data_IF_040179442099
#
_entry.id   IF_040179442099
#
_cell.length_a   1.000
_cell.length_b   1.000
_cell.length_c   1.000
_cell.angle_alpha   90.00
_cell.angle_beta   90.00
_cell.angle_gamma   90.00
#
_symmetry.space_group_name_H-M   'P 1'
#
loop_
_entity.id
_entity.type
_entity.pdbx_description
1 polymer ?
#
# COMPACT_ATOMS: atom_id res chain seq x y z
N UNK A 1 -80.59 2.25 4.03
CA UNK A 1 -80.01 2.63 4.74
C UNK A 1 -78.56 3.07 4.39
N UNK A 2 -78.02 4.43 4.12
CA UNK A 2 -76.86 4.38 3.59
C UNK A 2 -75.96 3.86 2.93
N UNK A 3 -75.56 4.48 1.47
CA UNK A 3 -75.55 5.48 1.16
C UNK A 3 -74.84 6.21 -0.22
N UNK A 4 -75.47 6.97 -1.35
CA UNK A 4 -75.35 7.18 -2.29
C UNK A 4 -74.04 7.50 -2.90
N UNK A 5 -74.00 7.68 -4.22
CA UNK A 5 -73.25 8.29 -5.23
C UNK A 5 -71.86 8.55 -5.44
N UNK A 6 -70.82 8.60 -6.41
CA UNK A 6 -71.03 9.79 -7.65
C UNK A 6 -69.63 8.59 -8.76
N UNK A 7 -70.13 8.15 -10.31
CA UNK A 7 -69.70 8.88 -11.33
C UNK A 7 -68.22 9.15 -11.67
N UNK A 8 -67.65 8.90 -12.80
CA UNK A 8 -67.02 9.12 -13.82
C UNK A 8 -65.44 9.33 -14.07
N UNK A 9 -64.56 9.12 -14.75
CA UNK A 9 -64.72 9.20 -16.40
C UNK A 9 -63.45 8.99 -16.77
N UNK A 10 -63.43 8.72 -18.30
CA UNK A 10 -62.24 8.44 -19.25
C UNK A 10 -61.11 8.20 -19.27
N UNK A 11 -60.82 7.63 -20.67
CA UNK A 11 -59.52 7.09 -21.25
C UNK A 11 -58.23 7.70 -21.13
N UNK A 12 -57.32 7.03 -21.42
CA UNK A 12 -55.93 7.19 -21.64
C UNK A 12 -55.68 6.15 -22.86
N UNK A 13 -55.16 7.13 -24.07
CA UNK A 13 -54.62 6.38 -24.82
C UNK A 13 -53.35 6.11 -25.02
N UNK A 14 -51.81 5.96 -25.15
CA UNK A 14 -50.44 5.56 -24.91
C UNK A 14 -50.23 4.92 -25.89
N UNK A 15 -49.61 5.53 -26.84
CA UNK A 15 -48.71 5.16 -28.36
C UNK A 15 -47.41 3.92 -28.04
N UNK A 16 -47.31 3.36 -29.29
CA UNK A 16 -45.74 2.49 -29.46
C UNK A 16 -44.97 3.93 -29.55
N UNK A 17 -43.71 3.48 -28.87
CA UNK A 17 -42.96 3.90 -29.51
C UNK A 17 -41.39 2.82 -28.68
N UNK A 18 -40.87 2.19 -29.90
CA UNK A 18 -39.94 1.21 -29.58
C UNK A 18 -38.48 2.16 -28.82
N UNK A 19 -37.90 1.34 -27.86
CA UNK A 19 -36.63 2.32 -27.26
C UNK A 19 -35.70 1.23 -27.10
N UNK A 20 -34.16 1.58 -28.30
CA UNK A 20 -33.20 0.69 -28.54
C UNK A 20 -32.55 0.90 -26.96
N UNK A 21 -31.76 -0.61 -27.02
CA UNK A 21 -31.10 -0.95 -25.67
C UNK A 21 -30.06 -0.33 -26.23
N UNK A 22 -29.77 0.60 -24.73
CA UNK A 22 -28.30 1.20 -24.73
C UNK A 22 -27.38 0.19 -23.34
N UNK A 23 -26.44 0.28 -24.33
CA UNK A 23 -25.15 0.09 -23.41
C UNK A 23 -25.00 -0.77 -22.04
N UNK A 24 -24.01 -1.56 -21.97
CA UNK A 24 -23.15 -1.80 -20.75
C UNK A 24 -22.98 -0.94 -20.20
N UNK A 25 -23.88 -0.27 -18.78
CA UNK A 25 -22.92 0.21 -17.73
C UNK A 25 -22.07 -0.55 -16.84
N UNK A 26 -20.57 0.15 -17.14
CA UNK A 26 -19.92 -0.12 -16.03
C UNK A 26 -20.00 0.15 -15.31
N UNK A 27 -20.11 -0.63 -14.04
CA UNK A 27 -20.54 -0.64 -12.97
C UNK A 27 -19.85 0.73 -11.98
N UNK A 28 -19.57 1.62 -11.04
CA UNK A 28 -19.38 2.93 -10.73
C UNK A 28 -18.90 2.28 -10.05
N UNK A 29 -17.13 2.49 -9.94
CA UNK A 29 -15.72 2.47 -9.41
C UNK A 29 -16.15 2.93 -8.13
N UNK A 30 -16.41 2.60 -6.82
CA UNK A 30 -16.75 3.40 -5.43
C UNK A 30 -15.30 4.10 -5.47
N UNK A 31 -15.60 5.10 -4.67
CA UNK A 31 -14.71 6.10 -4.55
C UNK A 31 -14.08 5.51 -3.00
N UNK A 32 -12.48 5.07 -3.15
CA UNK A 32 -11.92 4.23 -2.23
C UNK A 32 -12.00 5.03 -0.61
N UNK A 33 -12.59 3.95 0.06
CA UNK A 33 -13.30 4.47 1.22
C UNK A 33 -11.52 5.03 2.15
N UNK A 34 -11.61 6.60 2.31
CA UNK A 34 -10.46 6.44 3.32
C UNK A 34 -10.63 6.00 4.39
N UNK A 35 -9.63 5.65 5.34
CA UNK A 35 -9.77 4.97 6.68
C UNK A 35 -10.21 6.53 7.21
N UNK A 36 -10.68 6.29 8.77
CA UNK A 36 -10.78 7.06 9.18
C UNK A 36 -9.61 8.71 9.78
N UNK A 37 -9.19 9.38 8.93
CA UNK A 37 -8.21 10.78 8.84
C UNK A 37 -8.76 10.96 10.00
N UNK A 38 -7.97 11.22 10.61
CA UNK A 38 -7.72 12.52 11.15
C UNK A 38 -7.69 13.64 11.04
N UNK A 39 -8.07 14.93 10.54
CA UNK A 39 -7.65 16.03 10.06
C UNK A 39 -6.27 16.28 10.76
N UNK A 40 -5.25 17.06 9.28
CA UNK A 40 -4.23 17.15 9.76
C UNK A 40 -4.06 18.64 10.13
N UNK A 41 -3.06 18.85 10.99
CA UNK A 41 -2.57 20.05 11.62
C UNK A 41 -0.82 20.05 11.67
N UNK A 42 -0.22 19.07 10.85
CA UNK A 42 1.01 18.62 10.73
C UNK A 42 1.47 19.42 9.81
N UNK A 43 3.14 19.63 9.68
CA UNK A 43 3.55 20.21 8.26
C UNK A 43 3.89 18.61 8.15
N UNK A 44 4.70 17.95 7.01
CA UNK A 44 5.43 16.95 7.06
C UNK A 44 6.82 17.24 7.55
N UNK A 45 7.46 17.76 8.22
CA UNK A 45 8.55 18.70 8.90
C UNK A 45 8.29 18.11 10.02
N UNK A 46 7.43 18.45 10.78
CA UNK A 46 6.57 17.63 12.14
C UNK A 46 6.44 16.73 11.56
N UNK A 47 5.80 15.71 10.83
CA UNK A 47 5.42 14.23 10.51
C UNK A 47 7.23 13.60 10.70
N UNK A 48 8.58 13.98 9.90
CA UNK A 48 9.80 13.49 10.64
C UNK A 48 10.58 13.81 11.75
N UNK A 49 9.79 15.12 12.12
CA UNK A 49 10.82 14.83 13.76
C UNK A 49 9.92 14.36 14.97
N UNK A 50 8.71 14.45 14.75
CA UNK A 50 8.10 13.06 15.59
C UNK A 50 8.60 11.45 15.29
N UNK A 51 8.50 11.44 13.49
CA UNK A 51 8.62 10.15 13.23
C UNK A 51 10.01 9.58 13.60
N UNK A 52 11.00 11.06 13.63
CA UNK A 52 12.40 9.82 13.57
C UNK A 52 12.63 9.18 12.17
N UNK A 53 12.12 8.28 11.82
CA UNK A 53 12.35 7.60 11.02
C UNK A 53 11.37 7.31 9.94
N UNK A 54 11.13 7.43 8.49
CA UNK A 54 9.96 6.93 7.33
C UNK A 54 10.72 5.29 6.62
N UNK A 55 9.63 4.47 7.24
CA UNK A 55 10.01 3.49 6.78
C UNK A 55 9.91 3.24 5.17
N UNK A 56 8.49 3.32 4.86
CA UNK A 56 7.67 3.21 3.46
C UNK A 56 6.59 4.51 3.43
N UNK A 57 5.81 4.32 2.13
CA UNK A 57 5.57 5.49 1.87
C UNK A 57 4.01 4.58 0.64
N UNK A 58 2.80 4.95 0.70
CA UNK A 58 1.70 4.84 -0.02
C UNK A 58 1.12 5.97 -0.15
N UNK A 59 0.42 5.90 -1.95
CA UNK A 59 -0.31 6.76 -2.26
C UNK A 59 -1.86 5.94 -2.50
N UNK A 60 -2.75 7.12 -1.96
CA UNK A 60 -4.26 6.30 -2.39
C UNK A 60 -5.02 6.35 -3.66
N UNK A 61 -5.62 5.35 -3.90
CA UNK A 61 -5.80 5.11 -5.39
C UNK A 61 -6.54 6.03 -6.33
N UNK A 62 -7.01 7.47 -5.69
CA UNK A 62 -7.67 8.42 -6.09
C UNK A 62 -6.61 9.47 -5.79
N UNK A 63 -5.20 9.42 -5.95
CA UNK A 63 -4.31 10.02 -5.91
C UNK A 63 -4.35 11.37 -5.78
N UNK A 64 -5.25 11.09 -4.29
CA UNK A 64 -5.66 13.13 -3.68
C UNK A 64 -4.35 12.16 -2.05
N UNK A 65 -4.12 11.84 -1.57
CA UNK A 65 -3.51 11.52 -0.16
C UNK A 65 -2.44 10.24 -0.16
N UNK A 66 -1.25 10.16 0.08
CA UNK A 66 -0.13 9.77 0.65
C UNK A 66 -0.21 9.57 2.21
N UNK A 67 0.23 8.18 2.53
CA UNK A 67 0.35 7.40 3.73
C UNK A 67 1.61 7.00 3.98
N UNK A 68 2.15 7.55 5.35
CA UNK A 68 3.65 6.86 5.85
C UNK A 68 3.84 6.59 6.87
N UNK A 69 4.40 5.38 7.30
CA UNK A 69 4.98 5.16 8.54
C UNK A 69 6.08 5.17 9.16
N UNK A 70 6.24 5.63 10.15
CA UNK A 70 7.24 6.10 11.14
C UNK A 70 7.57 5.54 12.16
N UNK A 71 8.67 5.84 13.14
CA UNK A 71 8.44 4.92 14.15
C UNK A 71 7.64 5.68 15.32
N UNK A 72 6.85 6.75 14.74
CA UNK A 72 5.77 7.08 16.43
C UNK A 72 4.53 6.85 15.38
N UNK A 73 4.06 6.65 14.22
CA UNK A 73 2.98 6.32 14.14
C UNK A 73 2.91 5.84 12.56
N UNK A 74 1.34 5.93 11.88
CA UNK A 74 1.19 5.96 10.39
C UNK A 74 0.14 7.44 10.45
N UNK A 75 1.10 8.00 9.43
CA UNK A 75 0.18 9.30 8.64
C UNK A 75 -0.02 9.15 7.76
N UNK A 76 -0.79 10.88 7.59
CA UNK A 76 -1.46 10.81 6.09
C UNK A 76 -1.47 12.49 5.43
N UNK A 77 -1.65 12.54 4.66
CA UNK A 77 -1.82 13.83 4.16
C UNK A 77 -3.11 14.37 4.39
N UNK A 78 -3.11 15.25 4.64
CA UNK A 78 -4.81 15.80 4.83
C UNK A 78 -5.04 17.25 3.55
N UNK A 79 -4.43 17.31 2.74
CA UNK A 79 -4.24 17.99 1.50
C UNK A 79 -4.03 19.63 1.92
N UNK A 80 -3.41 20.57 1.08
CA UNK A 80 -2.82 21.65 1.31
C UNK A 80 -1.87 22.22 2.24
N UNK A 81 -0.49 20.84 1.93
CA UNK A 81 0.47 20.62 2.96
C UNK A 81 0.40 20.15 4.36
N UNK A 82 -0.85 19.61 5.00
CA UNK A 82 -1.16 19.36 6.12
C UNK A 82 -1.19 18.29 6.27
N UNK A 83 -0.34 16.90 7.27
CA UNK A 83 -0.80 15.79 7.51
C UNK A 83 -1.20 15.52 8.95
N UNK A 84 -1.98 14.31 8.95
CA UNK A 84 -2.57 14.07 10.80
C UNK A 84 -2.13 12.71 10.32
N UNK A 85 -2.05 12.07 11.57
CA UNK A 85 -2.09 10.40 12.44
C UNK A 85 -4.09 9.98 11.86
N UNK A 86 -3.10 9.07 11.33
CA UNK A 86 -4.18 8.11 11.09
C UNK A 86 -5.08 7.59 12.26
N UNK A 87 -4.62 7.38 13.66
CA UNK A 87 -5.43 7.03 14.32
C UNK A 87 -4.70 6.85 15.34
N UNK A 88 -4.94 7.66 16.71
CA UNK A 88 -4.62 7.87 17.93
C UNK A 88 -4.00 6.70 18.32
N UNK A 89 -4.38 5.12 18.53
CA UNK A 89 -3.76 4.00 18.63
C UNK A 89 -2.31 3.49 18.24
N UNK A 90 -2.59 4.18 17.01
CA UNK A 90 -1.25 4.32 16.51
C UNK A 90 0.12 4.81 16.91
N UNK A 91 -0.35 6.12 17.51
CA UNK A 91 0.32 7.03 18.00
C UNK A 91 1.52 6.16 18.55
N UNK A 92 3.13 7.00 18.67
CA UNK A 92 3.91 6.03 19.33
C UNK A 92 4.22 4.43 19.19
N UNK A 93 3.75 4.22 18.12
CA UNK A 93 4.10 2.80 17.55
C UNK A 93 5.05 2.82 16.15
N UNK A 94 5.88 1.68 16.53
CA UNK A 94 6.72 2.20 15.20
C UNK A 94 6.01 1.07 14.27
N UNK A 95 5.66 1.68 12.57
CA UNK A 95 5.18 1.45 11.77
C UNK A 95 5.61 0.92 10.89
N UNK A 96 6.23 -0.20 10.36
CA UNK A 96 6.80 -0.53 9.32
C UNK A 96 6.71 -1.29 8.33
N UNK A 97 5.11 -0.85 8.08
CA UNK A 97 4.50 -1.30 7.10
C UNK A 97 2.50 -1.46 7.25
N UNK A 98 1.93 -1.27 6.08
CA UNK A 98 0.60 -1.70 6.18
C UNK A 98 -0.20 -2.21 4.86
N UNK A 99 -0.80 -2.57 4.83
CA UNK A 99 -1.96 -3.54 3.85
C UNK A 99 -3.06 -2.95 3.88
N UNK A 100 -4.00 -2.35 2.82
CA UNK A 100 -5.36 -1.60 2.73
C UNK A 100 -5.99 -2.68 1.48
N UNK A 101 -6.99 -3.59 2.06
CA UNK A 101 -7.39 -4.59 1.49
C UNK A 101 -8.50 -3.92 0.17
N UNK A 102 -7.99 -4.10 -1.25
CA UNK A 102 -8.70 -3.54 -2.30
C UNK A 102 -9.86 -3.59 -2.56
N UNK A 103 -10.18 -4.92 -1.66
CA UNK A 103 -11.82 -4.59 -1.92
C UNK A 103 -12.63 -4.21 -1.00
N UNK A 104 -12.02 -4.03 0.53
CA UNK A 104 -12.60 -3.62 1.32
C UNK A 104 -11.47 -2.43 2.18
N UNK A 105 -11.82 -1.38 1.92
CA UNK A 105 -10.51 -0.25 2.66
C UNK A 105 -11.07 -0.28 4.25
N UNK A 106 -12.03 -0.68 5.02
CA UNK A 106 -12.00 -0.51 6.13
C UNK A 106 -11.12 -1.90 7.17
N UNK A 107 -10.70 -2.53 6.17
CA UNK A 107 -9.69 -3.94 6.65
C UNK A 107 -8.41 -3.24 5.86
N UNK A 108 -7.91 -2.60 7.33
CA UNK A 108 -6.22 -2.16 7.26
C UNK A 108 -5.95 -3.32 8.20
N UNK A 109 -4.32 -3.72 7.99
CA UNK A 109 -3.00 -4.01 8.52
C UNK A 109 -2.05 -3.21 8.47
N UNK A 110 -1.67 -2.90 9.97
CA UNK A 110 -0.55 -2.38 10.26
C UNK A 110 0.46 -3.24 10.99
N UNK A 111 1.91 -3.00 10.92
CA UNK A 111 2.71 -3.78 11.59
C UNK A 111 3.71 -3.18 11.77
N UNK A 112 4.67 -3.65 12.78
CA UNK A 112 5.87 -3.19 13.91
C UNK A 112 6.37 -3.37 14.77
N UNK A 113 6.87 -2.79 15.85
CA UNK A 113 7.80 -3.34 16.84
C UNK A 113 6.71 -4.02 17.94
N UNK A 114 5.39 -4.06 17.55
CA UNK A 114 4.69 -4.45 18.46
C UNK A 114 3.55 -6.09 17.85
N UNK A 115 4.11 -6.05 16.88
CA UNK A 115 3.46 -7.41 16.14
C UNK A 115 2.80 -6.65 14.99
N UNK A 116 1.32 -7.48 14.78
CA UNK A 116 0.14 -6.69 13.71
C UNK A 116 -0.87 -6.85 14.46
N UNK A 117 -1.22 -5.34 13.97
CA UNK A 117 -2.44 -5.16 13.94
C UNK A 117 -3.76 -5.34 12.91
N UNK A 118 -4.72 -5.53 13.49
CA UNK A 118 -6.16 -5.47 12.22
C UNK A 118 -6.80 -4.44 12.62
N UNK A 119 -7.21 -3.27 11.89
CA UNK A 119 -8.86 -2.42 11.65
C UNK A 119 -9.91 -2.81 11.09
N UNK A 120 -11.04 -3.21 11.17
CA UNK A 120 -12.23 -3.41 10.61
C UNK A 120 -13.15 -2.28 10.15
N UNK A 121 -12.68 -1.43 10.68
CA UNK A 121 -13.41 0.13 11.01
C UNK A 121 -12.83 1.15 10.00
N UNK A 122 -11.91 1.16 9.19
CA UNK A 122 -10.97 1.96 8.68
C UNK A 122 -10.47 2.64 9.41
N UNK A 123 -9.47 1.76 10.55
CA UNK A 123 -8.13 2.61 11.20
C UNK A 123 -8.79 3.16 12.55
N UNK A 124 -10.16 3.07 13.13
CA UNK A 124 -10.79 3.43 14.29
C UNK A 124 -10.42 3.08 15.49
N UNK A 125 -10.91 1.69 15.06
CA UNK A 125 -9.60 0.57 16.15
C UNK A 125 -8.60 -0.38 15.71
N UNK A 126 -8.27 -1.33 16.44
CA UNK A 126 -7.22 -1.80 15.90
C UNK A 126 -7.12 -3.22 17.38
N UNK A 127 -7.19 -4.08 16.63
CA UNK A 127 -7.34 -5.82 17.26
C UNK A 127 -5.54 -5.95 16.91
N UNK A 128 -5.07 -6.89 17.80
CA UNK A 128 -3.53 -7.58 17.39
C UNK A 128 -3.86 -8.57 17.35
N UNK A 129 -2.95 -9.05 16.18
CA UNK A 129 -2.50 -10.30 15.63
C UNK A 129 -1.39 -11.18 15.77
N UNK A 130 -1.78 -12.61 16.30
CA UNK A 130 -0.72 -12.64 16.64
C UNK A 130 -0.43 -14.38 17.10
N UNK A 131 -1.72 -15.03 16.54
CA UNK A 131 -1.47 -16.59 16.65
C UNK A 131 -0.32 -17.18 15.83
N UNK A 132 0.43 -17.51 16.54
CA UNK A 132 1.86 -18.10 15.53
C UNK A 132 2.95 -17.19 15.02
N UNK A 133 2.95 -16.33 15.65
CA UNK A 133 4.00 -14.98 15.64
C UNK A 133 4.86 -15.39 16.98
N UNK A 134 6.26 -15.08 17.08
CA UNK A 134 6.59 -15.17 18.50
C UNK A 134 6.24 -13.45 19.63
N UNK A 135 5.92 -14.04 20.60
CA UNK A 135 6.29 -12.63 21.26
C UNK A 135 7.60 -12.66 22.36
N UNK A 136 8.24 -10.91 22.12
CA UNK A 136 7.68 -10.55 21.28
C UNK A 136 7.80 -10.18 19.80
N UNK A 137 7.05 -9.58 18.94
CA UNK A 137 7.34 -9.97 17.06
C UNK A 137 7.86 -8.86 16.91
N UNK A 138 8.91 -8.68 16.34
CA UNK A 138 9.36 -7.28 15.93
C UNK A 138 9.68 -7.24 14.53
N UNK A 139 8.27 -6.82 14.36
CA UNK A 139 8.22 -6.54 12.54
C UNK A 139 9.06 -5.57 11.64
N UNK A 140 9.43 -6.25 10.63
CA UNK A 140 11.23 -4.72 10.20
C UNK A 140 10.27 -4.49 8.52
N UNK A 141 9.04 -5.62 7.92
CA UNK A 141 9.09 -5.25 6.61
C UNK A 141 7.52 -6.37 6.89
N UNK A 142 6.73 -5.25 5.93
CA UNK A 142 5.09 -5.69 5.81
C UNK A 142 4.34 -5.85 4.42
N UNK A 143 3.90 -6.82 3.53
CA UNK A 143 3.97 -7.04 2.78
C UNK A 143 2.39 -7.74 2.95
N UNK A 144 1.25 -7.42 2.06
CA UNK A 144 0.22 -8.07 1.96
C UNK A 144 -0.60 -8.00 0.61
N UNK A 145 -0.85 -8.82 0.25
CA UNK A 145 -1.96 -9.35 -1.24
C UNK A 145 -3.44 -9.94 -1.26
N UNK A 146 -4.24 -9.48 -1.71
CA UNK A 146 -5.38 -9.91 -2.07
C UNK A 146 -5.61 -11.29 -3.28
N UNK A 147 -5.70 -12.49 -2.95
CA UNK A 147 -5.84 -13.50 -3.73
C UNK A 147 -7.66 -14.28 -3.59
N UNK A 148 -8.29 -13.51 -4.50
CA UNK A 148 -9.57 -13.97 -4.76
C UNK A 148 -10.48 -13.12 -3.29
N UNK A 149 -11.51 -14.45 -2.75
CA UNK A 149 -11.09 -13.66 -1.14
C UNK A 149 -10.25 -14.08 -0.15
N UNK A 150 -9.24 -14.16 -0.43
CA UNK A 150 -8.53 -14.34 0.84
C UNK A 150 -7.39 -13.51 0.94
N UNK A 151 -7.22 -12.80 1.84
CA UNK A 151 -6.26 -11.66 2.20
C UNK A 151 -4.96 -12.71 2.35
N UNK A 152 -3.81 -12.59 2.01
CA UNK A 152 -2.03 -13.27 1.93
C UNK A 152 -1.33 -11.96 2.80
N UNK A 153 -0.55 -12.40 3.94
CA UNK A 153 0.12 -11.22 4.25
C UNK A 153 2.11 -11.92 4.41
N UNK A 154 2.18 -10.87 4.46
CA UNK A 154 3.95 -11.66 4.61
C UNK A 154 4.31 -11.20 5.84
N UNK A 155 5.39 -11.14 6.76
CA UNK A 155 5.76 -10.15 7.72
C UNK A 155 7.11 -10.82 8.52
N UNK A 156 8.17 -9.90 7.82
CA UNK A 156 9.74 -10.22 8.32
C UNK A 156 9.71 -9.62 9.91
N UNK A 157 10.10 -10.90 10.45
CA UNK A 157 10.61 -10.62 12.21
C UNK A 157 12.08 -10.77 11.97
N UNK A 158 12.64 -10.35 12.55
CA UNK A 158 13.86 -9.63 13.01
C UNK A 158 14.64 -11.22 13.85
N UNK A 159 15.43 -11.45 13.33
CA UNK A 159 15.95 -12.64 14.10
C UNK A 159 15.63 -14.50 13.92
N UNK A 160 14.32 -14.40 13.09
CA UNK A 160 13.83 -15.66 12.32
C UNK A 160 13.73 -15.84 10.70
N UNK A 161 13.30 -14.51 9.93
CA UNK A 161 12.89 -14.82 9.02
C UNK A 161 11.29 -14.14 8.55
N UNK A 162 10.63 -14.95 7.83
CA UNK A 162 9.62 -14.12 7.27
C UNK A 162 8.83 -15.26 6.78
N UNK A 163 7.51 -14.73 7.90
CA UNK A 163 6.08 -15.27 8.52
C UNK A 163 5.14 -14.86 7.46
N UNK A 164 4.33 -16.11 7.31
CA UNK A 164 3.28 -15.78 6.23
C UNK A 164 1.67 -16.31 6.99
N UNK A 165 1.09 -15.79 6.69
CA UNK A 165 -0.15 -15.41 6.85
C UNK A 165 -1.10 -16.03 5.79
N UNK A 166 -1.95 -17.31 5.55
CA UNK A 166 -2.88 -16.83 4.48
C UNK A 166 -4.57 -17.22 4.47
N UNK A 167 -4.93 -16.53 6.08
CA UNK A 167 -6.43 -16.23 7.02
C UNK A 167 -6.26 -14.73 7.08
N UNK A 168 -6.27 -13.58 6.35
CA UNK A 168 -6.13 -12.21 7.18
C UNK A 168 -5.57 -11.76 8.31
N UNK A 169 -4.16 -12.66 8.48
CA UNK A 169 -3.81 -12.85 9.59
C UNK A 169 -4.08 -13.19 11.09
N UNK A 170 -5.17 -14.43 10.81
CA UNK A 170 -5.50 -14.98 12.27
C UNK A 170 -4.71 -15.92 12.49
N UNK A 171 -3.40 -16.13 11.76
CA UNK A 171 -2.67 -17.70 12.48
C UNK A 171 -1.58 -17.02 10.83
N UNK A 172 -0.49 -16.90 11.87
CA UNK A 172 0.91 -17.14 10.75
C UNK A 172 1.76 -18.24 11.43
N UNK A 173 2.43 -18.64 10.27
CA UNK A 173 3.53 -20.03 10.57
C UNK A 173 4.86 -19.11 9.48
N UNK A 174 6.04 -19.69 10.25
CA UNK A 174 7.45 -19.35 9.93
C UNK A 174 7.19 -20.32 8.28
N UNK A 175 7.50 -19.00 7.10
CA UNK A 175 7.37 -19.67 5.59
C UNK A 175 8.91 -19.41 5.48
N UNK A 176 9.41 -18.57 5.57
CA UNK A 176 11.33 -18.36 5.35
C UNK A 176 12.27 -18.09 6.03
N UNK A 177 12.35 -18.62 6.46
CA UNK A 177 13.62 -18.63 7.31
C UNK A 177 14.83 -17.55 6.48
N UNK A 178 15.08 -16.39 7.15
CA UNK A 178 16.63 -15.62 7.23
C UNK A 178 16.94 -14.56 7.87
N UNK A 179 17.96 -14.87 8.17
CA UNK A 179 19.03 -14.46 8.92
C UNK A 179 19.84 -12.96 8.24
N UNK A 180 19.15 -11.88 7.99
CA UNK A 180 19.62 -10.90 7.41
C UNK A 180 18.80 -9.59 7.63
N UNK A 181 19.44 -8.56 7.67
CA UNK A 181 18.69 -7.09 7.36
C UNK A 181 18.03 -7.42 6.56
N UNK A 182 16.79 -7.12 6.75
CA UNK A 182 15.73 -6.53 5.81
C UNK A 182 14.98 -4.60 5.54
N UNK A 183 15.02 -4.50 4.90
CA UNK A 183 15.24 -2.86 4.34
C UNK A 183 13.66 -2.87 4.24
N UNK A 184 12.99 -4.26 3.14
CA UNK A 184 11.49 -3.23 2.15
C UNK A 184 11.40 -5.44 1.75
N UNK A 185 10.18 -5.82 2.08
CA UNK A 185 9.85 -6.24 0.94
C UNK A 185 8.64 -6.38 0.00
N UNK A 186 8.59 -6.92 -0.70
CA UNK A 186 6.76 -6.41 -1.39
C UNK A 186 6.61 -7.66 -2.66
N UNK A 187 5.39 -8.21 -2.60
CA UNK A 187 5.25 -9.45 -3.55
C UNK A 187 4.76 -9.33 -4.72
N UNK A 188 5.15 -9.33 -5.85
CA UNK A 188 5.07 -9.83 -6.93
C UNK A 188 3.85 -11.08 -6.95
N UNK A 189 2.31 -10.76 -7.86
CA UNK A 189 1.28 -12.04 -8.07
C UNK A 189 1.24 -12.46 -9.02
N UNK A 190 1.99 -12.00 -10.02
CA UNK A 190 2.32 -11.71 -11.60
C UNK A 190 3.09 -13.01 -11.39
N UNK A 191 4.77 -13.04 -10.59
CA UNK A 191 5.50 -14.08 -11.02
C UNK A 191 5.33 -15.07 -9.64
N UNK A 192 4.47 -14.50 -8.77
CA UNK A 192 4.00 -15.96 -7.70
C UNK A 192 5.33 -15.61 -6.41
N UNK A 193 6.16 -14.59 -6.24
CA UNK A 193 7.59 -14.31 -5.81
C UNK A 193 7.52 -12.98 -4.77
N UNK A 194 7.86 -13.13 -3.63
CA UNK A 194 8.47 -12.49 -2.83
C UNK A 194 9.85 -11.84 -2.66
N UNK A 195 9.90 -10.40 -3.06
CA UNK A 195 11.13 -10.04 -3.23
C UNK A 195 11.44 -9.11 -2.01
N UNK A 196 12.75 -9.25 -2.11
CA UNK A 196 12.99 -8.75 -0.48
C UNK A 196 14.45 -7.94 -0.46
N UNK A 197 14.65 -6.74 -0.16
CA UNK A 197 15.40 -6.07 -0.31
C UNK A 197 16.03 -5.69 0.84
N UNK A 198 17.53 -7.12 1.06
CA UNK A 198 18.44 -7.39 2.24
C UNK A 198 19.70 -6.12 2.34
N UNK A 199 20.05 -6.10 3.39
CA UNK A 199 22.03 -5.35 3.48
C UNK A 199 22.32 -5.88 1.95
N UNK A 200 22.68 -5.58 0.73
CA UNK A 200 23.70 -5.33 -0.18
C UNK A 200 22.74 -5.98 -1.28
N UNK A 201 21.78 -6.79 -1.02
CA UNK A 201 21.13 -7.86 -2.12
C UNK A 201 20.08 -7.58 -2.25
N UNK A 202 19.19 -7.62 -3.14
CA UNK A 202 18.02 -7.98 -3.68
C UNK A 202 18.10 -9.19 -3.89
N UNK A 203 16.98 -10.33 -3.21
CA UNK A 203 16.41 -11.55 -2.47
C UNK A 203 15.37 -12.22 -3.20
N UNK A 204 15.51 -12.83 -4.08
CA UNK A 204 13.76 -13.93 -3.84
C UNK A 204 13.90 -15.32 -4.00
N UNK A 205 13.09 -15.99 -3.62
CA UNK A 205 12.91 -17.56 -3.11
C UNK A 205 12.48 -18.04 -4.11
N UNK A 206 13.33 -18.99 -4.59
CA UNK A 206 12.86 -20.12 -5.93
C UNK A 206 13.73 -21.46 -5.76
N UNK A 207 12.48 -22.55 -5.75
CA UNK A 207 13.27 -23.51 -5.72
C UNK A 207 13.52 -24.17 -4.14
N UNK A 208 12.96 -23.97 -3.35
CA UNK A 208 13.38 -23.84 -1.46
C UNK A 208 14.39 -23.31 -1.59
N UNK A 209 14.95 -22.42 -2.49
CA UNK A 209 16.46 -21.69 -1.91
C UNK A 209 16.48 -20.03 -1.94
N UNK A 210 16.67 -19.20 -1.16
CA UNK A 210 17.17 -18.06 -1.15
C UNK A 210 18.15 -17.83 -2.42
N UNK A 211 17.68 -17.00 -3.60
CA UNK A 211 18.61 -16.46 -5.05
C UNK A 211 18.90 -14.73 -5.05
N UNK A 212 19.56 -14.80 -5.27
CA UNK A 212 20.25 -13.36 -5.40
C UNK A 212 19.85 -12.86 -7.01
N UNK A 213 19.03 -11.60 -7.06
CA UNK A 213 18.84 -10.78 -8.35
C UNK A 213 19.94 -9.71 -8.49
N UNK A 214 20.33 -9.62 -9.41
CA UNK A 214 21.65 -8.68 -9.63
C UNK A 214 20.84 -7.21 -10.27
N UNK A 215 20.85 -6.15 -9.40
CA UNK A 215 20.38 -4.95 -10.31
C UNK A 215 21.57 -4.33 -10.61
N UNK A 216 22.01 -4.11 -12.11
CA UNK A 216 22.37 -3.62 -12.77
C UNK A 216 23.25 -2.10 -12.18
N UNK A 217 24.62 -2.33 -12.29
CA UNK A 217 25.44 -0.57 -11.18
C UNK A 217 25.38 -0.34 -10.99
N UNK A 218 24.22 -1.27 -9.75
CA UNK A 218 23.98 -0.73 -8.43
C UNK A 218 24.92 -1.41 -7.34
N UNK A 219 25.45 -0.61 -5.86
CA UNK A 219 25.89 -1.66 -5.05
C UNK A 219 24.88 -0.94 -4.02
N UNK A 220 24.07 -0.59 -3.83
CA UNK A 220 22.85 -0.89 -2.65
C UNK A 220 21.73 -0.33 -2.96
N UNK A 221 20.94 -1.25 -2.49
CA UNK A 221 19.42 -1.01 -2.92
C UNK A 221 18.60 -0.61 -1.08
N UNK A 222 18.18 1.12 -1.16
CA UNK A 222 17.52 1.13 -0.62
C UNK A 222 15.82 0.58 0.27
N UNK A 223 14.90 0.28 -1.17
CA UNK A 223 14.10 -0.24 -1.22
C UNK A 223 13.46 -0.05 -2.65
N UNK A 224 12.00 -1.46 -2.19
CA UNK A 224 11.93 -1.83 -3.60
C UNK A 224 10.23 -1.79 -3.61
N UNK A 225 9.36 -2.39 -4.72
CA UNK A 225 8.22 -2.34 -4.94
C UNK A 225 7.76 -2.63 -6.09
N UNK A 226 6.80 -3.80 -6.03
CA UNK A 226 6.04 -4.32 -7.13
C UNK A 226 4.76 -3.41 -7.64
N UNK A 227 4.48 -2.85 -8.71
CA UNK A 227 3.04 -2.25 -9.33
C UNK A 227 2.65 -3.64 -9.48
N UNK A 228 1.81 -4.11 -8.60
CA UNK A 228 0.67 -4.82 -9.21
C UNK A 228 -0.23 -4.72 -9.59
N UNK A 229 -0.05 -4.00 -10.97
CA UNK A 229 -1.32 -3.93 -12.18
C UNK A 229 -0.24 -4.29 -13.61
N UNK A 230 1.41 -4.06 -13.29
CA UNK A 230 1.76 -4.13 -14.54
C UNK A 230 3.29 -5.15 -14.46
N UNK A 231 3.14 -5.95 -13.10
CA UNK A 231 4.02 -6.82 -12.99
C UNK A 231 5.35 -5.85 -12.55
N UNK A 232 5.61 -4.59 -12.69
CA UNK A 232 6.99 -3.68 -13.03
C UNK A 232 7.65 -4.08 -11.53
N UNK A 233 8.52 -4.50 -11.03
CA UNK A 233 9.22 -4.21 -10.13
C UNK A 233 10.30 -3.01 -9.66
N UNK A 234 9.85 -2.03 -9.21
CA UNK A 234 10.73 -0.75 -9.31
C UNK A 234 12.11 -0.78 -7.94
N UNK A 235 12.86 -0.53 -7.68
CA UNK A 235 14.22 -0.21 -6.81
C UNK A 235 14.82 0.82 -6.76
N UNK A 236 14.69 1.47 -5.53
CA UNK A 236 15.38 2.87 -5.12
C UNK A 236 16.81 2.66 -4.93
N UNK A 237 17.97 2.71 -5.78
CA UNK A 237 19.32 2.46 -5.61
C UNK A 237 20.30 3.50 -5.60
N UNK A 238 21.56 3.44 -5.20
CA UNK A 238 22.61 4.46 -5.34
C UNK A 238 22.80 4.88 -6.79
N UNK A 239 22.02 4.57 -7.56
CA UNK A 239 22.64 4.70 -9.21
C UNK A 239 20.91 5.78 -9.68
N UNK A 240 19.71 5.93 -8.68
CA UNK A 240 18.73 6.31 -9.03
C UNK A 240 17.76 4.99 -9.25
N UNK A 241 16.82 5.04 -9.32
CA UNK A 241 15.40 4.22 -10.18
C UNK A 241 15.90 3.20 -10.80
N UNK A 242 15.74 1.48 -10.79
CA UNK A 242 15.68 0.93 -11.61
C UNK A 242 14.83 -0.11 -11.64
N UNK A 243 14.04 -0.37 -12.87
CA UNK A 243 12.95 -1.19 -13.06
C UNK A 243 13.26 -2.34 -13.72
N UNK A 244 12.44 -3.35 -13.32
CA UNK A 244 12.50 -4.65 -14.00
C UNK A 244 11.34 -4.62 -14.76
N UNK A 245 11.29 -4.94 -16.14
CA UNK A 245 10.44 -4.73 -17.02
C UNK A 245 10.28 -6.00 -18.08
N UNK A 246 9.63 -7.26 -17.94
CA UNK A 246 9.72 -8.32 -18.47
C UNK A 246 10.68 -9.14 -18.34
N UNK A 247 11.10 -9.06 -17.06
CA UNK A 247 12.37 -9.61 -16.73
C UNK A 247 14.05 -9.08 -17.24
N UNK A 248 13.78 -7.94 -17.48
CA UNK A 248 15.20 -7.08 -18.13
C UNK A 248 14.71 -5.60 -17.34
N UNK A 249 16.26 -5.71 -16.58
CA UNK A 249 16.60 -4.58 -15.61
C UNK A 249 16.71 -3.15 -17.01
N UNK A 250 16.30 -2.06 -16.41
CA UNK A 250 16.33 -1.04 -17.39
C UNK A 250 16.35 0.26 -15.99
N UNK A 251 17.01 1.29 -16.77
CA UNK A 251 16.95 2.58 -15.41
C UNK A 251 15.85 3.26 -16.27
N UNK A 252 15.27 4.11 -14.68
CA UNK A 252 14.32 5.21 -15.02
C UNK A 252 15.40 6.17 -15.62
N UNK A 253 15.01 6.49 -16.49
CA UNK A 253 15.28 7.63 -17.54
C UNK A 253 14.96 8.93 -16.86
N UNK A 254 14.11 9.26 -15.79
CA UNK A 254 13.77 10.30 -15.20
C UNK A 254 14.55 10.54 -14.07
N UNK A 255 15.39 11.42 -14.26
CA UNK A 255 16.23 12.33 -13.26
C UNK A 255 15.30 12.37 -11.85
N UNK A 256 15.34 11.66 -10.71
CA UNK A 256 14.49 12.51 -9.20
C UNK A 256 15.47 13.93 -8.95
N UNK A 257 15.04 14.74 -8.28
CA UNK A 257 15.67 16.11 -7.81
C UNK A 257 16.75 15.71 -6.93
N UNK A 258 16.80 14.45 -6.23
CA UNK A 258 17.57 13.94 -5.18
C UNK A 258 17.87 12.61 -5.33
N UNK A 259 18.08 12.05 -4.40
CA UNK A 259 18.72 10.11 -4.57
C UNK A 259 17.05 9.77 -3.31
N UNK A 260 16.15 8.98 -4.01
CA UNK A 260 15.20 8.32 -3.68
C UNK A 260 15.55 7.39 -2.87
N UNK A 261 15.03 7.30 -1.24
CA UNK A 261 15.54 6.09 -0.33
C UNK A 261 14.06 5.27 -0.30
N UNK A 262 13.03 5.64 -0.48
CA UNK A 262 11.89 5.42 -0.51
C UNK A 262 10.80 5.15 -2.14
N UNK A 263 10.65 4.03 -2.50
CA UNK A 263 9.96 4.16 -3.73
C UNK A 263 8.65 3.36 -3.64
N UNK A 264 7.34 3.71 -4.19
CA UNK A 264 6.09 2.74 -4.43
C UNK A 264 5.66 3.25 -5.12
N UNK A 265 4.19 2.32 -5.74
CA UNK A 265 3.36 2.51 -7.05
C UNK A 265 2.86 4.03 -6.94
N UNK A 266 2.41 4.31 -7.87
CA UNK A 266 1.70 5.96 -7.64
C UNK A 266 0.13 5.38 -8.02
N UNK A 267 -0.45 6.61 -8.57
CA UNK A 267 -1.66 6.13 -8.99
C UNK A 267 -2.64 7.28 -9.56
N UNK A 268 -3.28 7.12 -10.64
CA UNK A 268 -3.86 7.92 -11.03
C UNK A 268 -3.21 8.17 -12.83
N UNK A 269 -2.19 9.85 -12.84
CA UNK A 269 -1.33 10.02 -13.76
C UNK A 269 0.15 9.77 -13.20
N UNK A 270 0.20 9.06 -11.87
CA UNK A 270 1.64 9.22 -11.03
C UNK A 270 1.76 7.68 -11.54
N UNK A 271 3.03 7.42 -11.51
CA UNK A 271 3.80 6.18 -12.02
C UNK A 271 4.34 5.42 -10.92
N UNK A 272 4.96 6.83 -10.25
CA UNK A 272 6.11 6.26 -9.46
C UNK A 272 5.56 7.39 -7.95
N UNK A 273 5.76 7.00 -6.63
CA UNK A 273 5.85 8.51 -5.91
C UNK A 273 7.05 7.71 -4.72
N UNK A 274 7.92 8.62 -4.13
CA UNK A 274 9.27 8.58 -3.25
C UNK A 274 9.42 9.05 -2.35
N UNK A 275 10.18 9.29 -1.82
CA UNK A 275 10.73 10.31 -0.50
C UNK A 275 12.31 10.35 -1.21
N UNK A 276 12.86 11.40 -1.01
CA UNK A 276 14.41 11.59 -0.86
C UNK A 276 15.24 11.64 0.34
N UNK A 277 16.49 11.61 0.05
CA UNK A 277 17.60 11.89 1.27
C UNK A 277 16.99 13.24 2.36
N UNK A 278 16.61 14.01 1.52
CA UNK A 278 15.61 15.08 2.01
C UNK A 278 14.41 15.19 2.81
N UNK A 279 14.20 13.80 2.64
CA UNK A 279 12.87 13.67 3.08
C UNK A 279 11.22 14.45 2.29
N UNK A 280 11.64 15.34 1.39
CA UNK A 280 10.91 15.29 0.45
C UNK A 280 9.89 14.22 -0.07
N UNK A 281 8.71 14.45 -0.16
CA UNK A 281 7.65 13.62 -1.16
C UNK A 281 7.66 13.93 -2.84
N UNK A 282 8.26 13.01 -3.94
CA UNK A 282 8.45 13.33 -5.11
C UNK A 282 6.98 12.38 -5.86
N UNK A 283 6.38 13.03 -6.48
CA UNK A 283 5.72 11.63 -8.15
C UNK A 283 6.21 12.28 -9.21
N UNK A 284 6.07 11.44 -10.43
CA UNK A 284 6.41 10.76 -11.21
C UNK A 284 5.40 11.12 -12.07
N UNK A 285 4.90 12.08 -12.90
CA UNK A 285 4.10 11.90 -14.20
C UNK A 285 5.01 12.65 -15.45
N UNK A 286 4.17 11.92 -16.66
CA UNK A 286 4.54 12.35 -17.84
C UNK A 286 6.12 12.67 -18.28
N UNK A 287 6.98 11.38 -16.98
CA UNK A 287 8.26 11.73 -17.27
C UNK A 287 8.93 12.68 -16.94
N UNK A 288 8.25 13.09 -15.27
CA UNK A 288 9.29 14.53 -14.62
C UNK A 288 8.77 14.00 -13.08
N UNK A 289 9.72 14.20 -12.12
CA UNK A 289 9.42 14.15 -11.11
C UNK A 289 8.82 15.80 -10.75
N UNK A 290 8.26 15.71 -9.67
CA UNK A 290 7.60 17.25 -9.16
C UNK A 290 7.50 16.94 -7.58
N UNK A 291 8.01 17.82 -6.68
CA UNK A 291 7.81 17.91 -5.35
C UNK A 291 6.01 17.89 -4.42
N UNK A 292 5.69 17.04 -4.39
CA UNK A 292 4.18 16.74 -4.04
C UNK A 292 4.12 17.76 -2.77
N UNK A 293 3.05 18.59 -3.04
CA UNK A 293 2.63 19.25 -1.91
C UNK A 293 1.29 19.01 -1.14
#
# INVERSE_FOLDING_TARGET
MKGLLRWGMILMAGALLAGCGESGRSKPIQPPVTAAALPGDLTYQDVLQKGEVVHNLSMTPDAQHIWVGTHAGLYHSAGGGVWGLLSPELEQKDVTGWFVDPNNPQHIFAAGNNGVLRSTDGGKKWAKLGKGLPEPAEIRSFAGIREGDQIRLFAFVTGEGIYQSSNGGNEWSLWLPLDQEVYAMDYDPMENRLYVAAQFNLLYHEDGQWKTEVVPNAQQVYSLTVDRTSGILAVATDQGIMEKIDGSWQQLDAKSPETLIVISPGAGDYRWVGIGESAFVYTLSNGKWKKWN
#
